data_IF_747757152900
#
_entry.id   IF_747757152900
#
_cell.length_a   1.000
_cell.length_b   1.000
_cell.length_c   1.000
_cell.angle_alpha   90.00
_cell.angle_beta   90.00
_cell.angle_gamma   90.00
#
_symmetry.space_group_name_H-M   'P 1'
#
loop_
_entity.id
_entity.type
_entity.pdbx_description
1 polymer ?
#
# COMPACT_ATOMS: atom_id res chain seq x y z
N UNK A 1 2.50 20.86 1.92
CA UNK A 1 3.45 19.87 1.67
C UNK A 1 3.52 18.64 2.94
N UNK A 2 2.63 17.91 2.79
CA UNK A 2 2.74 17.10 3.94
C UNK A 2 3.93 15.54 3.64
N UNK A 3 5.23 16.11 4.97
CA UNK A 3 6.21 14.93 4.56
C UNK A 3 5.92 13.58 4.62
N UNK A 4 6.12 12.21 4.32
CA UNK A 4 6.00 11.15 4.57
C UNK A 4 7.68 10.69 5.18
N UNK A 5 7.73 10.06 6.58
CA UNK A 5 9.09 9.42 6.89
C UNK A 5 8.63 8.31 6.54
N UNK A 6 9.19 7.42 5.61
CA UNK A 6 9.79 5.93 5.50
C UNK A 6 10.80 5.00 6.81
N UNK A 7 10.17 4.48 7.42
CA UNK A 7 11.55 3.60 8.79
C UNK A 7 11.55 2.37 7.72
N UNK A 8 12.79 2.56 7.66
CA UNK A 8 13.33 0.83 7.19
C UNK A 8 13.98 0.05 8.27
N UNK A 9 14.42 1.00 9.24
CA UNK A 9 14.53 -0.08 10.39
C UNK A 9 14.11 -1.70 10.71
N UNK A 10 12.89 -2.08 10.29
CA UNK A 10 12.57 -3.47 10.61
C UNK A 10 13.11 -4.44 9.25
N UNK A 11 13.82 -3.94 8.51
CA UNK A 11 14.15 -4.97 7.11
C UNK A 11 15.55 -4.58 7.19
N UNK A 12 16.33 -3.41 7.96
CA UNK A 12 17.69 -3.57 7.99
C UNK A 12 18.65 -4.70 8.95
N UNK A 13 17.72 -5.54 9.58
CA UNK A 13 18.33 -6.47 10.81
C UNK A 13 18.48 -8.01 10.00
N UNK A 14 17.81 -7.97 8.70
CA UNK A 14 17.90 -9.12 7.75
C UNK A 14 18.86 -9.42 6.85
N UNK A 15 19.36 -10.51 6.19
CA UNK A 15 20.34 -10.01 5.23
C UNK A 15 20.14 -9.38 4.12
N UNK A 16 20.54 -8.98 3.83
CA UNK A 16 20.73 -7.84 2.69
C UNK A 16 20.58 -8.83 1.60
N UNK A 17 19.45 -8.45 0.69
CA UNK A 17 18.93 -8.86 -0.30
C UNK A 17 18.13 -8.13 -1.61
N UNK A 18 18.39 -8.25 -2.75
CA UNK A 18 17.55 -7.36 -3.44
C UNK A 18 16.45 -7.09 -3.42
N UNK A 19 15.57 -8.11 -3.10
CA UNK A 19 14.06 -8.46 -3.75
C UNK A 19 13.48 -8.58 -1.58
N UNK A 20 12.47 -7.55 -1.28
CA UNK A 20 11.94 -7.95 -0.11
C UNK A 20 11.11 -9.39 -0.02
N UNK A 21 11.15 -9.59 0.96
CA UNK A 21 10.44 -11.08 1.48
C UNK A 21 9.09 -10.46 2.12
N UNK A 22 8.32 -11.67 2.18
CA UNK A 22 6.80 -11.12 2.72
C UNK A 22 6.63 -11.35 4.22
N UNK A 23 7.35 -11.51 4.67
CA UNK A 23 7.89 -11.63 6.18
C UNK A 23 8.48 -10.06 6.64
N UNK A 24 9.49 -9.61 5.49
CA UNK A 24 10.19 -8.50 5.85
C UNK A 24 8.94 -7.46 5.23
N UNK A 25 8.20 -7.44 4.35
CA UNK A 25 7.17 -6.69 4.15
C UNK A 25 6.06 -6.43 4.88
N UNK A 26 5.83 -7.62 5.48
CA UNK A 26 4.73 -7.44 6.56
C UNK A 26 5.16 -6.62 8.17
N UNK A 27 6.52 -6.77 8.43
CA UNK A 27 7.40 -6.30 9.57
C UNK A 27 7.23 -4.66 9.12
N UNK A 28 7.28 -4.20 8.13
CA UNK A 28 7.73 -2.65 7.42
C UNK A 28 6.47 -2.57 7.41
N UNK A 29 5.29 -2.60 6.93
CA UNK A 29 4.15 -2.10 6.86
C UNK A 29 3.71 -2.21 8.37
N UNK A 30 3.90 -3.10 9.47
CA UNK A 30 3.56 -2.87 10.59
C UNK A 30 4.02 -1.49 11.47
N UNK A 31 5.53 -1.10 10.89
CA UNK A 31 6.38 -0.14 11.62
C UNK A 31 6.03 1.24 10.72
N UNK A 32 5.20 1.22 9.38
CA UNK A 32 4.50 2.08 8.65
C UNK A 32 2.98 1.88 8.86
N UNK A 33 2.38 1.73 9.91
CA UNK A 33 0.90 1.97 9.36
C UNK A 33 -0.14 2.98 8.68
N UNK A 34 0.49 3.88 9.12
CA UNK A 34 -0.03 5.24 8.02
C UNK A 34 0.31 5.21 6.63
N UNK A 35 0.98 4.71 6.07
CA UNK A 35 1.58 4.41 5.04
C UNK A 35 1.29 3.57 3.89
N UNK A 36 0.34 3.43 2.36
CA UNK A 36 -0.05 2.68 1.40
C UNK A 36 1.48 2.30 0.96
N UNK A 37 1.59 1.08 1.45
CA UNK A 37 2.81 0.30 0.42
C UNK A 37 2.58 -1.06 -0.04
N UNK A 38 2.83 -1.27 -0.98
CA UNK A 38 2.81 -2.39 -1.71
C UNK A 38 3.98 -3.25 -1.95
N UNK A 39 4.05 -4.64 -2.20
CA UNK A 39 5.02 -5.43 -2.64
C UNK A 39 4.59 -6.01 -4.13
N UNK A 40 5.63 -5.83 -4.93
CA UNK A 40 5.36 -6.37 -6.39
C UNK A 40 5.62 -7.95 -6.58
N UNK A 41 5.47 -8.80 -7.49
CA UNK A 41 5.16 -10.39 -7.13
C UNK A 41 6.92 -10.52 -7.52
N UNK A 42 7.72 -9.60 -7.83
CA UNK A 42 9.41 -9.52 -8.09
C UNK A 42 9.79 -9.31 -7.03
N UNK A 43 9.21 -8.58 -5.82
CA UNK A 43 9.48 -8.48 -4.33
C UNK A 43 9.90 -6.93 -4.50
N UNK A 44 9.47 -5.83 -5.30
CA UNK A 44 10.23 -4.42 -5.14
C UNK A 44 8.58 -3.98 -4.14
N UNK A 45 9.31 -3.02 -3.47
CA UNK A 45 8.78 -1.98 -2.43
C UNK A 45 8.31 -1.10 -2.98
N UNK A 46 6.93 -0.62 -3.33
CA UNK A 46 6.17 0.31 -3.81
C UNK A 46 4.84 1.31 -2.63
N UNK A 47 5.50 2.65 -2.82
CA UNK A 47 5.05 3.54 -2.25
C UNK A 47 3.96 4.76 -2.96
N UNK A 48 2.67 3.97 -2.45
CA UNK A 48 2.15 4.21 -3.22
C UNK A 48 1.16 5.85 -3.24
N UNK A 49 1.52 6.59 -3.89
CA UNK A 49 0.74 8.16 -3.77
C UNK A 49 -0.28 8.24 -3.03
N UNK A 50 -0.58 9.76 -2.64
CA UNK A 50 -1.86 9.80 -2.18
C UNK A 50 -3.08 9.63 -3.07
N UNK A 51 -4.24 8.94 -3.21
CA UNK A 51 -4.81 9.48 -4.45
C UNK A 51 -5.73 10.75 -4.41
N UNK A 52 -5.84 11.21 -5.95
CA UNK A 52 -6.56 13.05 -5.88
C UNK A 52 -7.85 12.69 -5.79
N UNK A 53 -8.06 14.00 -6.03
CA UNK A 53 -9.66 14.29 -5.79
C UNK A 53 -10.30 13.58 -7.21
N UNK A 54 -9.89 13.71 -8.16
CA UNK A 54 -10.43 13.28 -9.61
C UNK A 54 -10.73 12.00 -9.22
N UNK A 55 -9.59 10.63 -9.11
CA UNK A 55 -9.42 9.39 -8.78
C UNK A 55 -10.29 9.08 -7.68
N UNK A 56 -10.16 9.87 -6.84
CA UNK A 56 -11.09 9.12 -5.65
C UNK A 56 -12.31 9.48 -6.14
N UNK A 57 -13.03 10.53 -6.76
CA UNK A 57 -14.65 10.56 -7.43
C UNK A 57 -15.26 9.74 -8.33
N UNK A 58 -13.85 8.98 -9.16
CA UNK A 58 -14.09 7.74 -9.67
C UNK A 58 -14.41 6.53 -9.09
N UNK A 59 -13.23 6.36 -8.01
CA UNK A 59 -13.11 5.25 -7.18
C UNK A 59 -14.65 5.42 -6.28
N UNK A 60 -15.16 6.50 -5.98
CA UNK A 60 -16.43 6.25 -5.54
C UNK A 60 -17.89 6.23 -6.06
N UNK A 61 -17.53 6.36 -7.40
CA UNK A 61 -18.43 5.72 -8.53
C UNK A 61 -18.58 4.50 -8.55
N UNK A 62 -17.60 4.03 -8.92
CA UNK A 62 -17.38 2.37 -8.71
C UNK A 62 -17.99 1.68 -7.85
N UNK A 63 -17.85 1.93 -6.31
CA UNK A 63 -17.91 1.43 -5.13
C UNK A 63 -19.10 1.59 -5.01
N UNK A 64 -19.78 2.86 -5.46
CA UNK A 64 -21.58 3.04 -5.70
C UNK A 64 -22.22 2.09 -6.12
N UNK A 65 -21.55 2.05 -7.69
CA UNK A 65 -21.90 0.63 -8.35
C UNK A 65 -22.12 -0.76 -7.95
N UNK A 66 -21.15 -1.40 -7.66
CA UNK A 66 -20.57 -2.48 -7.32
C UNK A 66 -21.71 -2.47 -6.04
N UNK A 67 -21.44 -1.89 -5.18
CA UNK A 67 -22.73 -2.08 -3.74
C UNK A 67 -23.76 -1.93 -4.43
N UNK A 68 -24.87 -1.27 -5.19
CA UNK A 68 -26.03 -1.42 -5.52
C UNK A 68 -26.16 -2.79 -6.20
N UNK A 69 -25.56 -3.56 -7.22
CA UNK A 69 -25.65 -4.51 -7.86
C UNK A 69 -25.78 -6.04 -6.80
N UNK A 70 -24.07 -5.30 -6.01
CA UNK A 70 -24.33 -7.04 -4.72
C UNK A 70 -25.35 -6.56 -3.60
N UNK A 71 -26.58 -5.50 -3.76
CA UNK A 71 -28.27 -5.36 -3.15
C UNK A 71 -29.03 -5.94 -4.17
N UNK A 72 -28.84 -6.77 -5.33
CA UNK A 72 -29.67 -6.92 -5.71
C UNK A 72 -29.85 -9.10 -6.20
N UNK A 73 -28.65 -8.94 -5.22
CA UNK A 73 -28.43 -10.27 -5.49
C UNK A 73 -29.31 -11.17 -4.20
#
# INVERSE_FOLDING_TARGET
MTTLVLDLSPILSSRAHAKLTRQEFRQLCNANPEMKLERSVTGDLIVMPPTGGETGNWNSELNLELGMWNRTQ
#
